data_IF_040577432873
#
_entry.id   IF_040577432873
#
_cell.length_a   1.000
_cell.length_b   1.000
_cell.length_c   1.000
_cell.angle_alpha   90.00
_cell.angle_beta   90.00
_cell.angle_gamma   90.00
#
_symmetry.space_group_name_H-M   'P 1'
#
loop_
_entity.id
_entity.type
_entity.pdbx_description
1 polymer ?
#
# COMPACT_ATOMS: atom_id res chain seq x y z
N UNK A 1 29.84 -19.67 -13.23
CA UNK A 1 28.80 -19.57 -12.28
C UNK A 1 28.74 -21.75 -11.92
N UNK A 2 29.36 -21.85 -10.35
CA UNK A 2 28.72 -23.74 -10.47
C UNK A 2 28.01 -23.97 -10.47
N UNK A 3 27.52 -25.15 -11.14
CA UNK A 3 26.44 -25.59 -11.42
C UNK A 3 25.73 -26.06 -10.11
N UNK A 4 26.60 -25.86 -9.11
CA UNK A 4 25.78 -26.51 -7.52
C UNK A 4 24.83 -25.56 -7.29
N UNK A 5 25.20 -23.82 -7.02
CA UNK A 5 25.11 -22.91 -7.01
C UNK A 5 23.84 -22.51 -7.49
N UNK A 6 23.76 -23.20 -9.09
CA UNK A 6 22.24 -22.46 -9.97
C UNK A 6 20.69 -23.24 -9.41
N UNK A 7 20.22 -22.63 -9.20
CA UNK A 7 18.96 -22.51 -8.98
C UNK A 7 17.61 -23.39 -10.04
N UNK A 8 17.53 -24.43 -9.78
CA UNK A 8 16.83 -25.29 -10.70
C UNK A 8 15.27 -25.61 -9.79
N UNK A 9 14.32 -25.30 -10.46
CA UNK A 9 13.14 -25.44 -10.08
C UNK A 9 12.34 -26.74 -10.41
N UNK A 10 13.31 -27.61 -10.98
CA UNK A 10 12.57 -29.14 -11.43
C UNK A 10 13.10 -30.01 -10.52
N UNK A 11 14.57 -29.23 -9.42
CA UNK A 11 14.98 -30.12 -8.44
C UNK A 11 14.57 -29.88 -7.15
N UNK A 12 14.69 -28.22 -6.82
CA UNK A 12 13.69 -27.74 -5.39
C UNK A 12 13.09 -26.66 -5.40
N UNK A 13 12.62 -26.66 -4.38
CA UNK A 13 11.86 -25.12 -4.24
C UNK A 13 12.95 -24.14 -4.09
N UNK A 14 12.18 -22.70 -4.07
CA UNK A 14 12.75 -21.74 -4.20
C UNK A 14 13.38 -21.73 -2.64
N UNK A 15 12.42 -21.66 -1.70
CA UNK A 15 12.68 -22.27 -0.10
C UNK A 15 13.73 -22.80 0.20
N UNK A 16 13.62 -23.99 -0.35
CA UNK A 16 14.98 -25.01 -0.58
C UNK A 16 16.06 -24.35 -0.95
N UNK A 17 15.96 -23.99 -1.51
CA UNK A 17 17.57 -23.62 -2.37
C UNK A 17 17.83 -22.26 -1.71
N UNK A 18 16.97 -21.52 -1.43
CA UNK A 18 17.66 -19.81 -1.36
C UNK A 18 17.93 -20.60 0.74
N UNK A 19 17.59 -21.68 1.56
CA UNK A 19 17.68 -21.93 3.17
C UNK A 19 18.97 -22.50 2.60
N UNK A 20 19.27 -23.40 1.45
CA UNK A 20 20.46 -23.91 1.17
C UNK A 20 21.76 -22.87 1.02
N UNK A 21 21.61 -21.50 -0.02
CA UNK A 21 22.34 -21.00 -0.21
C UNK A 21 22.70 -19.98 0.91
N UNK A 22 21.91 -19.60 1.83
CA UNK A 22 21.72 -18.83 2.84
C UNK A 22 22.90 -19.37 4.02
N UNK A 23 23.09 -21.20 4.01
CA UNK A 23 23.88 -21.54 4.55
C UNK A 23 25.16 -21.40 4.27
N UNK A 24 25.57 -22.04 3.00
CA UNK A 24 26.79 -21.71 2.49
C UNK A 24 27.25 -19.85 2.32
N UNK A 25 26.12 -18.68 2.31
CA UNK A 25 26.67 -17.78 2.49
C UNK A 25 27.27 -17.36 3.61
N UNK A 26 26.92 -18.20 4.75
CA UNK A 26 27.01 -17.62 6.05
C UNK A 26 28.27 -18.46 6.49
N UNK A 27 28.68 -19.59 5.80
CA UNK A 27 29.79 -19.90 6.14
C UNK A 27 31.12 -18.76 5.09
N UNK A 28 30.88 -18.47 3.98
CA UNK A 28 31.89 -17.69 2.85
C UNK A 28 31.84 -16.58 3.97
N UNK A 29 30.50 -15.69 4.29
CA UNK A 29 30.96 -14.20 4.80
C UNK A 29 31.60 -14.25 6.44
N UNK A 30 30.93 -15.69 6.97
CA UNK A 30 31.15 -15.55 9.04
C UNK A 30 32.02 -16.62 9.21
N UNK A 31 32.20 -17.42 8.72
CA UNK A 31 33.23 -18.64 8.84
C UNK A 31 34.20 -19.23 7.96
N UNK A 32 34.85 -18.87 7.01
CA UNK A 32 35.55 -18.89 5.82
C UNK A 32 36.68 -20.08 6.34
N UNK A 33 37.02 -20.34 7.45
CA UNK A 33 37.82 -21.81 8.04
C UNK A 33 36.96 -22.44 7.88
N UNK A 34 35.72 -22.22 7.62
CA UNK A 34 34.82 -24.40 7.91
C UNK A 34 34.61 -24.14 6.15
N UNK A 35 35.20 -23.50 5.07
CA UNK A 35 34.83 -23.51 3.65
C UNK A 35 35.13 -25.00 3.12
N UNK A 36 36.40 -25.62 3.35
CA UNK A 36 36.87 -26.61 3.14
C UNK A 36 35.68 -27.71 3.99
N UNK A 37 35.05 -28.15 4.99
CA UNK A 37 34.13 -28.28 5.02
C UNK A 37 32.75 -28.58 3.98
N UNK A 38 33.00 -28.01 2.55
CA UNK A 38 31.59 -27.58 2.00
C UNK A 38 32.04 -27.67 0.65
N UNK A 39 31.60 -29.24 0.08
CA UNK A 39 32.26 -29.43 -1.37
C UNK A 39 31.80 -28.91 -2.62
N UNK A 40 30.80 -27.54 -1.98
CA UNK A 40 29.51 -27.06 -2.74
C UNK A 40 31.03 -25.92 -3.21
N UNK A 41 31.70 -25.27 -2.02
CA UNK A 41 32.54 -23.89 -1.78
C UNK A 41 33.43 -23.76 -1.67
N UNK A 42 34.52 -25.59 -1.85
CA UNK A 42 35.60 -25.85 -1.67
C UNK A 42 36.44 -25.30 -2.83
N UNK A 43 37.27 -24.43 -2.55
CA UNK A 43 38.44 -23.57 -2.59
C UNK A 43 37.42 -22.39 -3.90
N UNK A 44 36.71 -22.48 -3.32
CA UNK A 44 36.16 -20.75 -4.48
C UNK A 44 36.96 -19.46 -4.03
N UNK A 45 36.62 -19.31 -5.13
CA UNK A 45 37.48 -17.95 -5.71
C UNK A 45 36.76 -16.39 -5.43
N UNK A 46 37.57 -15.29 -4.47
CA UNK A 46 36.62 -14.38 -4.37
C UNK A 46 36.29 -13.69 -5.45
N UNK A 47 36.44 -14.13 -6.82
CA UNK A 47 35.34 -13.42 -7.87
C UNK A 47 34.63 -14.27 -8.04
N UNK A 48 34.16 -15.80 -8.49
CA UNK A 48 33.54 -17.20 -7.67
C UNK A 48 31.95 -16.45 -7.15
N UNK A 49 32.82 -15.96 -5.53
CA UNK A 49 32.14 -15.41 -4.42
C UNK A 49 31.42 -14.26 -5.16
N UNK A 50 31.61 -13.43 -5.59
CA UNK A 50 31.27 -11.79 -6.53
C UNK A 50 29.65 -12.52 -7.15
N UNK A 51 30.09 -13.48 -8.21
CA UNK A 51 29.47 -14.09 -8.82
C UNK A 51 28.10 -14.43 -8.04
N UNK A 52 28.61 -15.40 -7.56
CA UNK A 52 27.26 -16.21 -6.56
C UNK A 52 26.39 -15.00 -5.45
N UNK A 53 26.77 -14.15 -5.45
CA UNK A 53 26.16 -13.14 -4.73
C UNK A 53 25.51 -12.37 -5.60
N UNK A 54 26.04 -11.72 -6.71
CA UNK A 54 25.28 -11.08 -7.77
C UNK A 54 23.83 -11.80 -8.13
N UNK A 55 24.22 -13.68 -8.11
CA UNK A 55 22.48 -14.54 -8.78
C UNK A 55 22.28 -14.47 -7.86
N UNK A 56 22.31 -14.66 -6.52
CA UNK A 56 21.13 -14.37 -5.36
C UNK A 56 20.95 -12.95 -5.46
N UNK A 57 21.10 -11.99 -5.47
CA UNK A 57 20.77 -10.62 -5.89
C UNK A 57 19.39 -10.78 -7.23
N UNK A 58 20.21 -11.50 -7.96
CA UNK A 58 19.33 -11.94 -9.28
C UNK A 58 17.78 -12.42 -9.37
N UNK A 59 17.95 -13.38 -7.90
CA UNK A 59 16.89 -14.19 -7.26
C UNK A 59 16.01 -13.50 -6.96
N UNK A 60 16.66 -12.41 -6.08
CA UNK A 60 15.81 -12.05 -4.96
C UNK A 60 15.18 -10.73 -5.00
N UNK A 61 15.85 -9.85 -6.69
CA UNK A 61 15.55 -8.41 -7.15
C UNK A 61 13.89 -8.58 -6.87
N UNK A 62 13.14 -9.78 -7.94
CA UNK A 62 11.91 -9.84 -7.97
C UNK A 62 10.93 -9.77 -7.12
N UNK A 63 11.45 -10.70 -6.31
CA UNK A 63 10.34 -10.63 -4.83
C UNK A 63 10.35 -9.43 -4.05
N UNK A 64 11.64 -9.25 -3.95
CA UNK A 64 11.60 -7.81 -3.07
C UNK A 64 11.10 -6.48 -3.77
N UNK A 65 11.26 -6.22 -5.34
CA UNK A 65 10.37 -5.25 -6.20
C UNK A 65 8.99 -5.62 -5.80
N UNK A 66 8.49 -6.74 -5.96
CA UNK A 66 6.95 -7.29 -5.59
C UNK A 66 6.38 -6.50 -4.75
N UNK A 67 7.61 -6.75 -3.11
CA UNK A 67 7.13 -6.48 -1.87
C UNK A 67 6.90 -5.08 -1.81
N UNK A 68 8.17 -4.45 -2.62
CA UNK A 68 8.54 -2.82 -2.37
C UNK A 68 7.45 -2.17 -3.14
N UNK A 69 6.67 -2.35 -3.88
CA UNK A 69 5.57 -2.20 -5.17
C UNK A 69 4.46 -2.25 -4.34
N UNK A 70 4.11 -3.14 -3.77
CA UNK A 70 2.88 -3.47 -2.77
C UNK A 70 2.71 -2.18 -1.86
N UNK A 71 4.05 -1.97 -1.09
CA UNK A 71 4.17 -1.30 -0.11
C UNK A 71 4.52 -0.03 -0.01
N UNK A 72 4.77 0.34 -1.22
CA UNK A 72 4.44 1.92 -2.01
C UNK A 72 3.34 2.16 -2.41
N UNK A 73 2.53 1.69 -2.74
CA UNK A 73 0.96 1.81 -3.23
C UNK A 73 0.58 1.61 -1.76
N UNK A 74 0.48 0.90 -0.61
CA UNK A 74 -0.02 0.61 0.29
C UNK A 74 0.12 2.23 1.47
N UNK A 75 1.15 2.60 1.34
CA UNK A 75 1.44 3.83 1.73
C UNK A 75 1.51 5.33 0.98
N UNK A 76 0.99 4.62 -0.24
CA UNK A 76 1.05 6.10 -1.21
C UNK A 76 1.81 6.86 -1.68
N UNK A 77 3.34 6.19 -2.01
CA UNK A 77 4.40 6.84 -2.01
C UNK A 77 5.25 5.79 -3.35
N UNK A 78 4.69 5.72 -4.09
CA UNK A 78 4.79 4.92 -5.61
C UNK A 78 5.66 5.41 -6.42
N UNK A 79 6.16 7.10 -6.38
CA UNK A 79 7.30 7.55 -6.72
C UNK A 79 8.60 7.11 -5.81
N UNK A 80 8.79 6.80 -5.06
CA UNK A 80 9.65 6.04 -3.72
C UNK A 80 9.97 4.28 -4.52
N UNK A 81 8.88 3.90 -4.99
CA UNK A 81 9.21 2.70 -5.17
C UNK A 81 10.80 2.10 -5.69
N UNK A 82 11.66 2.83 -6.26
CA UNK A 82 12.90 2.25 -6.48
C UNK A 82 13.84 2.65 -5.34
N UNK A 83 13.24 3.75 -4.49
CA UNK A 83 14.22 3.77 -3.24
C UNK A 83 13.85 2.46 -2.32
N UNK A 84 12.66 2.65 -1.69
CA UNK A 84 12.22 1.30 -1.46
C UNK A 84 12.66 -0.14 -2.26
N UNK A 85 12.56 -0.52 -2.79
CA UNK A 85 13.37 -1.90 -3.38
C UNK A 85 14.74 -1.67 -3.31
N UNK A 86 15.29 -0.42 -3.41
CA UNK A 86 16.73 -0.75 -3.39
C UNK A 86 17.55 -0.60 -1.75
N UNK A 87 16.46 -0.02 -1.08
CA UNK A 87 16.89 -0.17 0.34
C UNK A 87 17.09 -1.75 1.04
N UNK A 88 15.53 -2.05 0.43
CA UNK A 88 15.02 -3.61 1.05
C UNK A 88 16.03 -4.55 0.22
N UNK A 89 16.52 -4.59 -1.08
CA UNK A 89 17.32 -5.64 -1.35
C UNK A 89 18.68 -5.66 -1.13
N UNK A 90 19.06 -4.17 -0.44
CA UNK A 90 20.61 -4.40 0.20
C UNK A 90 20.50 -4.44 1.74
N UNK A 91 19.36 -4.70 2.41
CA UNK A 91 19.36 -4.82 3.63
C UNK A 91 18.66 -6.77 3.50
N UNK A 92 18.15 -7.07 2.72
CA UNK A 92 17.60 -8.44 2.33
C UNK A 92 19.08 -8.97 2.15
N UNK A 93 19.69 -8.78 1.09
CA UNK A 93 20.99 -9.39 0.66
C UNK A 93 22.13 -9.20 2.44
N UNK A 94 22.19 -7.90 2.98
CA UNK A 94 23.17 -8.25 4.06
C UNK A 94 22.56 -9.54 4.93
N UNK A 95 21.51 -9.71 4.89
CA UNK A 95 21.37 -10.53 6.47
C UNK A 95 20.54 -11.82 5.79
N UNK A 96 20.61 -12.06 4.53
CA UNK A 96 20.33 -13.30 3.90
C UNK A 96 20.86 -15.06 4.27
N UNK A 97 22.16 -14.41 5.22
CA UNK A 97 22.94 -15.68 5.75
C UNK A 97 22.24 -16.70 6.59
N UNK A 98 21.32 -15.03 7.46
CA UNK A 98 20.77 -15.33 8.50
C UNK A 98 19.11 -16.51 8.42
N UNK A 99 18.62 -16.73 6.55
CA UNK A 99 17.58 -16.93 6.19
C UNK A 99 17.23 -18.60 6.61
N UNK A 100 16.40 -18.47 7.35
CA UNK A 100 16.10 -19.89 7.83
C UNK A 100 17.09 -20.91 8.70
N UNK A 101 18.28 -20.09 9.45
CA UNK A 101 19.02 -20.65 10.48
C UNK A 101 18.39 -21.18 11.47
N UNK A 102 18.72 -22.89 11.62
CA UNK A 102 18.17 -23.07 12.79
C UNK A 102 18.42 -22.40 14.55
N UNK A 103 19.61 -22.27 14.45
CA UNK A 103 19.83 -21.46 15.66
C UNK A 103 18.84 -20.00 15.97
N UNK A 104 18.48 -19.32 14.43
CA UNK A 104 17.47 -18.30 14.70
C UNK A 104 15.66 -18.60 14.41
N UNK A 105 15.54 -19.71 14.18
CA UNK A 105 14.15 -20.03 13.61
C UNK A 105 13.74 -21.25 14.16
N UNK A 106 12.98 -21.52 15.44
CA UNK A 106 12.33 -22.57 15.79
C UNK A 106 10.91 -23.28 15.30
N UNK A 107 11.02 -22.78 13.74
CA UNK A 107 10.04 -23.57 12.67
C UNK A 107 10.06 -24.57 12.59
N UNK A 108 10.11 -26.05 12.48
CA UNK A 108 10.63 -27.08 11.87
C UNK A 108 10.69 -26.53 10.27
N UNK A 109 10.00 -26.39 9.24
CA UNK A 109 9.14 -26.04 8.00
C UNK A 109 10.02 -24.37 7.65
N UNK A 110 10.96 -23.84 8.02
CA UNK A 110 11.21 -22.46 8.52
C UNK A 110 10.39 -21.50 7.56
N UNK A 111 10.61 -19.88 7.33
CA UNK A 111 9.75 -18.86 6.96
C UNK A 111 9.67 -18.69 5.53
N UNK A 112 8.67 -18.33 4.85
CA UNK A 112 8.43 -17.92 3.46
C UNK A 112 9.66 -16.66 3.29
N UNK A 113 10.09 -16.99 2.27
CA UNK A 113 11.06 -15.71 1.50
C UNK A 113 10.16 -14.30 1.71
N UNK A 114 8.82 -14.33 1.02
CA UNK A 114 7.89 -13.36 1.10
C UNK A 114 7.89 -12.84 2.85
N UNK A 115 7.80 -13.54 3.98
CA UNK A 115 8.24 -13.03 5.28
C UNK A 115 9.12 -13.09 5.53
N UNK A 116 10.51 -13.16 5.19
CA UNK A 116 11.58 -12.80 5.26
C UNK A 116 12.07 -11.78 4.95
N UNK A 117 11.27 -11.29 3.22
CA UNK A 117 11.45 -9.77 2.95
C UNK A 117 10.77 -8.81 3.82
N UNK A 118 9.48 -9.29 3.85
CA UNK A 118 8.40 -8.29 4.69
C UNK A 118 9.01 -7.40 6.15
N UNK A 119 10.02 -8.20 6.52
CA UNK A 119 10.53 -7.74 7.70
C UNK A 119 11.36 -5.97 7.48
N UNK A 120 12.27 -6.59 6.41
CA UNK A 120 13.01 -5.34 5.49
C UNK A 120 12.42 -4.23 5.12
N UNK A 121 11.07 -5.01 4.67
CA UNK A 121 10.27 -3.84 4.04
C UNK A 121 9.77 -2.47 4.88
N UNK A 122 9.33 -2.83 5.97
CA UNK A 122 9.18 -1.78 6.82
C UNK A 122 9.88 -0.75 7.39
N UNK A 123 11.19 -1.18 6.96
CA UNK A 123 12.42 0.12 7.46
C UNK A 123 12.59 0.72 5.96
N UNK A 124 12.68 0.34 4.94
CA UNK A 124 12.70 0.83 3.57
C UNK A 124 11.84 1.48 3.50
N UNK A 125 10.19 1.48 3.76
CA UNK A 125 9.04 2.22 3.80
C UNK A 125 9.35 3.59 4.93
N UNK A 126 10.08 3.28 5.78
CA UNK A 126 10.34 4.33 6.47
C UNK A 126 11.32 5.18 6.15
N UNK A 127 12.63 4.87 5.56
CA UNK A 127 13.46 5.74 4.87
C UNK A 127 13.00 6.59 3.49
N UNK A 128 12.07 6.06 3.01
CA UNK A 128 11.43 6.56 1.77
C UNK A 128 10.69 7.75 2.25
N UNK A 129 9.73 7.10 3.15
CA UNK A 129 9.58 8.21 4.09
C UNK A 129 10.41 9.78 4.55
N UNK A 130 11.31 9.35 5.09
CA UNK A 130 12.07 10.97 5.56
C UNK A 130 12.70 11.16 4.14
N UNK A 131 12.88 10.51 2.73
CA UNK A 131 13.55 10.94 1.84
C UNK A 131 11.67 12.05 1.28
N UNK A 132 11.36 11.58 1.39
CA UNK A 132 9.93 12.07 0.81
C UNK A 132 9.63 13.49 1.58
N UNK A 133 9.63 13.22 2.51
CA UNK A 133 9.05 14.34 3.66
C UNK A 133 9.86 15.10 4.26
N UNK A 134 11.52 14.87 4.70
CA UNK A 134 12.10 15.80 5.39
C UNK A 134 12.31 15.08 7.00
N UNK A 135 11.16 14.67 7.04
CA UNK A 135 11.27 14.40 8.75
C UNK A 135 12.08 13.49 9.30
N UNK A 136 12.74 13.69 10.67
CA UNK A 136 13.70 13.17 11.06
C UNK A 136 12.70 11.60 11.96
N UNK A 137 13.17 10.57 11.93
CA UNK A 137 12.70 9.44 12.51
C UNK A 137 12.03 10.08 13.54
N UNK A 138 12.20 10.61 15.25
CA UNK A 138 11.70 11.00 15.96
C UNK A 138 10.17 12.15 15.87
N UNK A 139 10.65 12.68 14.84
CA UNK A 139 9.37 13.43 14.23
C UNK A 139 8.31 12.43 13.43
N UNK A 140 8.31 11.66 12.76
CA UNK A 140 7.47 10.82 12.32
C UNK A 140 7.16 9.84 13.34
N UNK A 141 7.70 9.19 14.03
CA UNK A 141 7.20 8.51 15.66
C UNK A 141 6.15 9.49 16.79
N UNK A 142 6.27 11.03 16.47
CA UNK A 142 5.34 11.95 17.10
C UNK A 142 4.02 12.24 15.73
N UNK A 143 4.01 12.14 14.85
CA UNK A 143 3.64 12.01 14.30
C UNK A 143 2.57 11.05 14.25
N UNK A 144 2.46 9.98 14.29
CA UNK A 144 2.46 8.49 14.23
C UNK A 144 1.49 8.61 15.46
N UNK A 145 2.00 9.17 16.66
CA UNK A 145 1.12 8.83 17.80
C UNK A 145 0.14 10.20 17.96
N UNK A 146 0.16 10.80 17.26
CA UNK A 146 -0.91 11.69 17.12
C UNK A 146 -1.85 11.78 16.23
N UNK A 147 -1.49 10.61 15.11
CA UNK A 147 -2.50 10.06 14.34
C UNK A 147 -3.16 9.38 14.54
N UNK A 148 -2.69 8.15 15.58
CA UNK A 148 -3.72 6.60 16.36
C UNK A 148 -4.30 7.82 17.36
N UNK A 149 -3.77 9.08 18.13
CA UNK A 149 -5.01 9.39 18.87
C UNK A 149 -6.32 10.14 18.07
N UNK A 150 -5.75 10.41 17.29
CA UNK A 150 -6.76 11.26 16.32
C UNK A 150 -7.97 9.84 15.77
N UNK A 151 -7.28 8.80 15.50
CA UNK A 151 -7.77 7.64 14.88
C UNK A 151 -8.65 6.85 16.18
N UNK A 152 -8.33 6.95 17.10
CA UNK A 152 -8.86 6.46 18.24
C UNK A 152 -10.10 7.26 18.56
N UNK A 153 -10.05 8.98 18.62
CA UNK A 153 -11.26 9.54 18.99
C UNK A 153 -12.21 9.77 18.25
N UNK A 154 -11.89 9.38 16.86
CA UNK A 154 -12.56 9.62 15.76
C UNK A 154 -13.42 8.25 15.66
N UNK A 155 -12.57 7.16 15.77
CA UNK A 155 -13.37 5.48 16.12
C UNK A 155 -14.62 5.24 17.19
N UNK A 156 -13.91 5.74 18.39
CA UNK A 156 -14.28 5.36 19.28
C UNK A 156 -15.12 6.81 20.03
N UNK A 157 -14.64 8.28 19.88
CA UNK A 157 -15.47 8.82 20.62
C UNK A 157 -16.52 9.61 19.36
N UNK A 158 -16.55 9.10 18.20
CA UNK A 158 -17.33 9.19 16.81
C UNK A 158 -17.60 10.69 16.49
N UNK A 159 -16.11 11.32 17.16
CA UNK A 159 -16.10 12.91 16.47
C UNK A 159 -15.08 13.05 15.26
N UNK A 160 -15.61 13.47 14.33
CA UNK A 160 -15.21 14.04 13.13
C UNK A 160 -13.88 14.99 12.89
N UNK A 161 -13.12 14.08 12.14
CA UNK A 161 -11.54 14.26 12.04
C UNK A 161 -11.14 15.56 12.15
N UNK A 162 -11.68 16.43 11.61
CA UNK A 162 -11.40 18.05 11.01
C UNK A 162 -11.96 18.62 12.64
N UNK A 163 -12.84 18.41 13.35
CA UNK A 163 -13.11 18.75 14.69
C UNK A 163 -12.49 18.80 15.92
N UNK A 164 -11.63 17.19 15.38
CA UNK A 164 -10.70 16.92 16.64
C UNK A 164 -9.54 18.27 17.04
N UNK A 165 -9.44 18.82 18.52
CA UNK A 165 -8.94 19.83 18.66
C UNK A 165 -7.67 19.07 19.67
N UNK A 166 -6.90 19.86 19.64
CA UNK A 166 -5.27 19.82 20.59
C UNK A 166 -5.98 18.77 21.62
N UNK A 167 -6.71 19.38 22.30
CA UNK A 167 -7.15 19.23 23.66
C UNK A 167 -7.89 17.66 23.67
N UNK A 168 -8.27 17.12 22.78
CA UNK A 168 -8.64 16.12 22.29
C UNK A 168 -7.87 15.13 22.53
N UNK A 169 -6.27 15.63 21.40
CA UNK A 169 -5.39 14.36 21.27
C UNK A 169 -4.75 14.47 22.73
N UNK A 170 -4.46 15.63 23.21
CA UNK A 170 -3.98 15.29 24.53
C UNK A 170 -4.18 14.40 25.62
N UNK A 171 -5.58 14.28 25.45
CA UNK A 171 -6.22 13.62 26.56
C UNK A 171 -6.17 12.01 26.36
N UNK A 172 -6.46 11.70 24.98
CA UNK A 172 -6.59 10.21 24.37
C UNK A 172 -5.42 9.81 24.45
N UNK A 173 -4.34 10.19 24.51
CA UNK A 173 -3.07 10.17 24.28
C UNK A 173 -2.21 8.61 25.04
N UNK A 174 -3.13 8.53 26.67
CA UNK A 174 -2.87 8.05 27.71
C UNK A 174 -3.77 6.82 27.50
N UNK A 175 -4.85 6.77 26.32
CA UNK A 175 -5.60 5.76 26.05
C UNK A 175 -5.09 4.44 25.27
N UNK A 176 -3.98 5.13 24.42
CA UNK A 176 -3.67 4.40 23.16
C UNK A 176 -1.99 3.96 23.26
N UNK A 177 -1.71 4.61 24.25
CA UNK A 177 -0.08 4.24 24.68
C UNK A 177 -0.14 4.49 26.01
N UNK A 178 1.60 3.53 26.46
CA UNK A 178 2.22 4.07 27.71
C UNK A 178 3.02 4.79 27.68
N UNK A 179 3.58 5.20 26.45
CA UNK A 179 4.66 5.61 25.94
C UNK A 179 4.59 7.42 26.68
N UNK A 180 5.35 8.15 27.13
CA UNK A 180 5.47 9.36 27.73
C UNK A 180 4.07 10.35 26.77
N UNK A 181 3.36 10.43 27.60
CA UNK A 181 2.55 11.87 26.24
C UNK A 181 3.10 12.53 26.34
N UNK A 182 2.89 13.30 24.87
CA UNK A 182 3.24 14.81 24.23
C UNK A 182 2.80 15.90 25.12
N UNK A 183 3.31 17.26 25.02
CA UNK A 183 2.84 18.61 25.50
C UNK A 183 2.23 18.96 24.27
N UNK A 184 1.13 19.57 25.19
CA UNK A 184 0.14 20.61 24.12
C UNK A 184 0.93 21.14 22.81
N UNK A 185 1.91 21.84 22.92
CA UNK A 185 3.04 22.42 22.30
C UNK A 185 3.64 21.23 21.21
N UNK A 186 3.84 20.28 21.71
CA UNK A 186 4.31 19.20 20.50
C UNK A 186 3.00 18.89 19.93
N UNK A 187 2.27 18.81 20.37
CA UNK A 187 0.90 18.33 19.35
C UNK A 187 0.95 19.30 18.45
N UNK A 188 0.60 20.50 19.00
CA UNK A 188 0.64 21.50 17.89
C UNK A 188 1.51 21.62 16.80
N UNK A 189 2.77 21.55 17.13
CA UNK A 189 3.90 21.42 16.18
C UNK A 189 3.88 20.55 15.12
N UNK A 190 3.59 19.79 15.80
CA UNK A 190 3.25 17.93 15.22
C UNK A 190 1.89 18.17 13.90
N UNK A 191 0.74 18.73 14.32
CA UNK A 191 -0.25 18.89 13.42
C UNK A 191 0.48 20.42 12.40
N UNK A 192 0.78 20.96 12.90
CA UNK A 192 1.28 22.36 11.58
C UNK A 192 2.49 21.36 10.37
N UNK A 193 3.57 20.48 10.95
CA UNK A 193 4.15 20.03 9.81
C UNK A 193 3.26 18.80 9.22
N UNK A 194 2.54 18.52 9.92
CA UNK A 194 1.25 17.15 9.17
C UNK A 194 0.77 18.01 8.45
N UNK A 195 0.04 18.76 8.43
CA UNK A 195 -0.49 19.97 7.81
C UNK A 195 0.11 20.51 5.90
N UNK A 196 1.36 20.34 6.43
CA UNK A 196 2.25 20.45 5.12
C UNK A 196 2.15 19.31 4.41
N UNK A 197 2.24 18.24 4.78
CA UNK A 197 2.16 17.37 3.99
C UNK A 197 0.66 16.14 4.17
N UNK A 198 0.13 15.88 3.18
CA UNK A 198 -1.57 14.98 2.64
C UNK A 198 -1.07 13.94 2.39
N UNK A 199 -1.69 13.00 3.54
CA UNK A 199 -1.37 11.16 3.32
C UNK A 199 -2.58 10.89 4.28
N UNK A 200 -3.18 10.28 3.78
CA UNK A 200 -4.59 9.44 4.22
C UNK A 200 -4.47 7.92 4.21
N UNK A 201 -3.57 7.37 5.44
CA UNK A 201 -3.48 6.30 5.95
C UNK A 201 -4.66 5.25 6.25
N UNK A 202 -5.80 5.17 5.60
CA UNK A 202 -6.84 4.07 5.78
C UNK A 202 -6.89 3.01 5.60
N UNK A 203 -5.87 2.19 5.45
CA UNK A 203 -5.12 0.43 5.07
C UNK A 203 -4.57 0.10 6.31
N UNK A 204 -4.80 0.61 6.95
CA UNK A 204 -4.18 -0.12 8.88
C UNK A 204 -4.81 -0.88 9.47
N UNK A 205 -5.70 -1.63 9.36
CA UNK A 205 -6.75 -2.65 9.65
C UNK A 205 -6.91 -3.81 8.41
N UNK A 206 -6.43 -4.72 8.70
CA UNK A 206 -6.67 -6.23 8.77
C UNK A 206 -4.69 -7.12 8.39
N UNK A 207 -4.82 -7.46 9.45
CA UNK A 207 -4.01 -8.85 10.05
C UNK A 207 -5.01 -9.53 9.37
N UNK A 208 -4.94 -10.21 8.39
CA UNK A 208 -5.61 -11.70 8.38
C UNK A 208 -4.07 -12.32 7.61
N UNK A 209 -4.34 -13.74 8.74
CA UNK A 209 -3.35 -14.53 8.69
C UNK A 209 -3.10 -15.03 7.40
N UNK A 210 -2.29 -14.94 6.46
CA UNK A 210 -1.99 -15.42 4.99
C UNK A 210 -1.92 -17.58 4.65
N UNK A 211 -2.95 -18.18 5.30
CA UNK A 211 -2.41 -19.49 4.86
C UNK A 211 -2.38 -19.21 3.18
N UNK A 212 -1.14 -19.49 2.74
CA UNK A 212 -1.36 -19.67 0.96
C UNK A 212 -1.07 -21.16 1.06
N UNK A 213 -2.57 -21.56 0.14
CA UNK A 213 -1.81 -22.77 -0.89
C UNK A 213 -2.44 -22.19 -1.65
N UNK A 214 -1.80 -23.01 -2.36
CA UNK A 214 -1.78 -23.10 -4.33
C UNK A 214 -2.98 -22.92 -5.08
N UNK A 215 -3.22 -21.73 -5.50
CA UNK A 215 -4.00 -20.78 -6.47
C UNK A 215 -3.58 -21.27 -8.18
N UNK A 216 -4.08 -22.26 -8.50
CA UNK A 216 -4.66 -22.73 -10.13
C UNK A 216 -4.79 -21.02 -10.65
N UNK A 217 -4.51 -21.02 -11.72
CA UNK A 217 -4.26 -19.79 -12.40
C UNK A 217 -6.14 -19.97 -12.60
N UNK A 218 -6.78 -19.24 -12.53
CA UNK A 218 -8.27 -18.86 -13.07
C UNK A 218 -8.92 -18.05 -13.63
N UNK A 219 -8.96 -18.86 -15.13
CA UNK A 219 -9.18 -18.22 -16.27
C UNK A 219 -10.37 -16.85 -16.28
N UNK A 220 -9.14 -15.90 -16.44
CA UNK A 220 -9.99 -14.11 -16.64
C UNK A 220 -11.25 -13.70 -16.87
N UNK A 221 -11.74 -14.51 -17.58
CA UNK A 221 -12.82 -13.98 -18.51
C UNK A 221 -14.22 -14.33 -17.65
N UNK A 222 -14.33 -15.13 -16.31
CA UNK A 222 -15.59 -15.85 -15.83
C UNK A 222 -15.41 -14.63 -14.53
N UNK A 223 -14.14 -14.14 -13.89
CA UNK A 223 -14.08 -13.41 -13.06
C UNK A 223 -14.45 -11.98 -13.68
N UNK A 224 -13.86 -11.71 -14.94
CA UNK A 224 -14.26 -10.71 -15.20
C UNK A 224 -16.20 -10.21 -15.67
N UNK A 225 -16.97 -11.66 -15.88
CA UNK A 225 -18.09 -11.57 -15.92
C UNK A 225 -19.04 -11.13 -14.08
N UNK A 226 -18.39 -11.84 -13.31
CA UNK A 226 -18.48 -11.75 -11.79
C UNK A 226 -18.64 -10.22 -11.40
N UNK A 227 -17.38 -9.61 -11.43
CA UNK A 227 -17.17 -7.95 -11.81
C UNK A 227 -18.18 -7.05 -12.02
N UNK A 228 -18.12 -7.57 -13.32
CA UNK A 228 -19.16 -6.95 -14.08
C UNK A 228 -20.23 -6.75 -13.68
N UNK A 229 -21.06 -7.79 -13.35
CA UNK A 229 -21.97 -8.39 -12.66
C UNK A 229 -22.82 -7.44 -11.01
N UNK A 230 -21.16 -7.17 -10.30
CA UNK A 230 -21.01 -6.68 -9.46
C UNK A 230 -21.26 -4.72 -9.02
N UNK A 231 -20.78 -4.40 -10.60
CA UNK A 231 -21.01 -3.15 -10.74
C UNK A 231 -22.36 -3.01 -11.21
N UNK A 232 -22.95 -4.13 -12.00
CA UNK A 232 -24.19 -3.79 -12.64
C UNK A 232 -25.30 -3.89 -11.54
N UNK A 233 -25.16 -4.36 -10.32
CA UNK A 233 -25.57 -4.18 -9.07
C UNK A 233 -25.58 -2.70 -8.28
N UNK A 234 -24.78 -2.12 -8.82
CA UNK A 234 -24.59 -0.58 -7.99
C UNK A 234 -25.47 0.64 -8.84
N UNK A 235 -25.74 1.45 -8.32
CA UNK A 235 -26.74 2.53 -8.91
C UNK A 235 -25.87 3.16 -9.96
N UNK A 236 -26.07 3.67 -11.37
CA UNK A 236 -25.37 4.21 -12.36
C UNK A 236 -24.78 5.51 -12.13
N UNK A 237 -25.13 6.22 -10.85
CA UNK A 237 -24.47 7.48 -9.81
C UNK A 237 -23.06 6.68 -9.50
N UNK A 238 -23.51 5.81 -8.77
CA UNK A 238 -22.29 5.05 -8.11
C UNK A 238 -21.41 4.39 -8.60
N UNK A 239 -21.43 4.01 -9.33
CA UNK A 239 -20.94 3.52 -10.83
C UNK A 239 -19.83 4.35 -11.01
N UNK A 240 -20.22 5.25 -11.67
CA UNK A 240 -19.68 6.40 -12.07
C UNK A 240 -18.69 7.01 -11.23
N UNK A 241 -19.00 7.63 -9.88
CA UNK A 241 -18.10 8.26 -9.53
C UNK A 241 -16.99 6.80 -8.83
N UNK A 242 -17.50 5.76 -8.81
CA UNK A 242 -16.31 4.89 -8.16
C UNK A 242 -15.47 4.58 -9.74
N UNK A 243 -16.08 4.63 -11.00
CA UNK A 243 -14.96 4.11 -12.09
C UNK A 243 -14.18 5.74 -12.79
N UNK A 244 -14.60 6.95 -12.38
CA UNK A 244 -13.73 8.02 -13.06
C UNK A 244 -12.86 8.18 -12.05
N UNK A 245 -12.79 7.96 -10.65
CA UNK A 245 -12.00 8.21 -10.21
C UNK A 245 -10.67 7.49 -9.49
N UNK A 246 -10.80 5.94 -10.13
CA UNK A 246 -10.03 4.95 -10.45
C UNK A 246 -9.54 5.17 -12.20
N UNK A 247 -10.03 5.71 -12.77
CA UNK A 247 -9.47 6.05 -14.43
C UNK A 247 -8.88 7.41 -14.53
N UNK A 248 -9.14 8.56 -13.59
CA UNK A 248 -8.50 9.76 -13.18
C UNK A 248 -7.11 9.71 -13.42
N UNK A 249 -6.33 8.42 -13.39
CA UNK A 249 -5.25 8.79 -13.64
C UNK A 249 -3.62 9.58 -12.65
N UNK A 250 -2.90 10.41 -13.51
CA UNK A 250 -2.18 11.53 -12.78
C UNK A 250 -2.89 13.04 -12.68
N UNK A 251 -4.29 13.06 -13.21
CA UNK A 251 -5.23 14.17 -13.22
C UNK A 251 -6.12 14.09 -11.59
N UNK A 252 -5.77 14.81 -10.31
CA UNK A 252 -6.56 14.07 -9.55
C UNK A 252 -8.06 15.10 -9.43
N UNK A 253 -9.21 14.40 -9.75
CA UNK A 253 -9.91 15.04 -9.70
C UNK A 253 -10.42 15.04 -8.47
N UNK A 254 -10.82 16.45 -7.40
CA UNK A 254 -11.59 16.82 -6.14
C UNK A 254 -13.10 16.48 -6.59
N UNK A 255 -13.20 15.83 -4.81
CA UNK A 255 -15.06 15.52 -4.86
C UNK A 255 -15.55 16.64 -5.47
N UNK A 256 -15.11 17.94 -4.73
CA UNK A 256 -15.56 19.09 -5.56
C UNK A 256 -15.91 19.62 -6.91
N UNK A 257 -15.18 19.20 -7.98
CA UNK A 257 -15.14 19.40 -9.06
C UNK A 257 -15.97 18.04 -9.87
N UNK A 258 -16.10 16.44 -8.93
CA UNK A 258 -16.57 15.74 -9.15
C UNK A 258 -18.74 15.95 -8.97
N UNK A 259 -18.71 16.88 -8.07
CA UNK A 259 -20.14 17.04 -7.78
C UNK A 259 -20.91 17.77 -8.85
N UNK A 260 -20.52 18.55 -9.38
CA UNK A 260 -20.98 19.74 -10.59
C UNK A 260 -20.46 19.15 -11.89
N UNK A 261 -20.00 17.54 -11.99
CA UNK A 261 -20.04 17.00 -13.52
C UNK A 261 -21.62 16.82 -13.96
N UNK A 262 -21.81 17.52 -15.01
CA UNK A 262 -23.02 17.50 -15.68
C UNK A 262 -23.74 15.84 -15.77
N UNK A 263 -22.48 14.96 -16.27
CA UNK A 263 -23.04 13.20 -16.57
C UNK A 263 -23.08 12.85 -14.76
N UNK A 264 -22.29 12.94 -14.16
CA UNK A 264 -23.04 12.75 -13.02
C UNK A 264 -24.38 13.45 -12.42
N UNK A 265 -24.77 14.55 -12.47
CA UNK A 265 -25.89 14.82 -12.26
C UNK A 265 -27.00 14.49 -13.28
N UNK A 266 -27.01 14.18 -14.33
CA UNK A 266 -27.83 13.61 -15.13
C UNK A 266 -28.00 12.26 -14.53
N UNK A 267 -27.37 11.43 -14.36
CA UNK A 267 -27.03 9.94 -13.60
C UNK A 267 -28.14 10.02 -12.15
N UNK A 268 -27.72 11.08 -11.40
CA UNK A 268 -28.13 11.46 -10.13
C UNK A 268 -29.56 11.51 -10.34
N UNK A 269 -30.37 12.21 -11.04
CA UNK A 269 -31.62 12.61 -11.97
C UNK A 269 -31.97 11.00 -11.96
N UNK A 270 -31.80 10.25 -12.63
CA UNK A 270 -32.30 9.03 -13.16
C UNK A 270 -32.57 7.76 -11.70
N UNK A 271 -32.34 8.26 -10.69
CA UNK A 271 -32.31 7.54 -9.22
C UNK A 271 -32.84 8.42 -8.50
N UNK A 272 -34.10 8.22 -7.63
CA UNK A 272 -34.82 8.51 -6.67
C UNK A 272 -33.84 8.95 -5.59
N UNK A 273 -32.97 7.76 -5.00
CA UNK A 273 -32.02 8.42 -3.96
C UNK A 273 -31.42 9.43 -4.30
N UNK A 274 -30.51 9.07 -5.30
CA UNK A 274 -29.22 10.10 -6.11
C UNK A 274 -30.00 11.55 -6.18
N UNK A 275 -31.13 12.02 -6.91
CA UNK A 275 -32.20 13.44 -6.74
C UNK A 275 -32.14 13.69 -5.41
N UNK A 276 -32.48 12.93 -4.22
CA UNK A 276 -32.80 14.11 -3.17
C UNK A 276 -31.78 14.76 -2.47
N UNK A 277 -29.78 14.12 -2.83
CA UNK A 277 -29.08 14.40 -2.63
C UNK A 277 -28.45 15.41 -3.87
N UNK A 278 -29.09 15.70 -4.30
CA UNK A 278 -28.75 16.78 -5.50
C UNK A 278 -29.19 18.28 -4.87
N UNK A 279 -28.64 19.62 -4.81
CA UNK A 279 -28.44 20.48 -4.26
C UNK A 279 -27.97 21.74 -5.26
N UNK A 280 -28.91 23.10 -4.85
CA UNK A 280 -28.85 24.02 -5.91
C UNK A 280 -28.34 25.08 -4.58
N UNK A 281 -26.88 25.48 -5.36
CA UNK A 281 -26.00 26.47 -4.46
C UNK A 281 -24.78 26.88 -4.73
N UNK A 282 -23.58 27.56 -4.05
CA UNK A 282 -22.17 27.93 -4.28
C UNK A 282 -21.17 26.99 -3.93
N UNK A 283 -20.47 26.93 -4.86
CA UNK A 283 -19.51 25.97 -4.60
C UNK A 283 -17.81 26.50 -4.78
N UNK A 284 -17.24 26.65 -3.88
CA UNK A 284 -16.04 26.81 -3.95
C UNK A 284 -15.15 25.86 -4.12
N UNK A 285 -14.11 25.91 -5.42
CA UNK A 285 -13.19 25.19 -5.57
C UNK A 285 -11.65 25.80 -5.60
N UNK A 286 -11.24 25.31 -4.47
CA UNK A 286 -9.62 26.09 -4.41
C UNK A 286 -8.59 25.24 -5.21
N UNK A 287 -7.87 25.64 -6.01
CA UNK A 287 -6.88 24.65 -6.62
C UNK A 287 -5.42 25.76 -6.40
N UNK A 288 -4.45 24.35 -5.62
CA UNK A 288 -3.20 25.10 -5.67
C UNK A 288 -2.35 25.45 -6.36
N UNK A 289 -2.01 26.51 -6.50
CA UNK A 289 -1.84 27.83 -7.52
C UNK A 289 -0.20 27.45 -7.57
N UNK A 290 0.22 26.33 -7.54
CA UNK A 290 2.07 26.45 -7.76
C UNK A 290 2.65 27.48 -6.94
N UNK A 291 3.36 28.28 -7.44
CA UNK A 291 4.08 29.77 -6.79
C UNK A 291 3.47 30.82 -6.59
N UNK A 292 2.03 30.51 -7.37
CA UNK A 292 1.42 32.03 -6.99
C UNK A 292 0.00 31.85 -6.17
N UNK A 293 -0.54 32.06 -6.09
CA UNK A 293 -1.97 33.12 -4.97
C UNK A 293 -3.18 31.88 -5.60
N UNK A 294 -3.00 31.00 -4.78
CA UNK A 294 -4.85 29.90 -4.73
C UNK A 294 -5.34 30.76 -5.48
N UNK A 295 -5.78 29.74 -7.00
CA UNK A 295 -7.16 30.21 -7.76
C UNK A 295 -7.86 29.82 -6.95
N UNK A 296 -8.95 30.71 -6.30
CA UNK A 296 -10.40 30.61 -5.87
C UNK A 296 -11.33 30.19 -7.35
N UNK A 297 -11.97 29.31 -7.73
CA UNK A 297 -12.64 29.50 -8.76
C UNK A 297 -14.45 28.96 -7.24
N UNK A 298 -15.01 30.01 -7.79
CA UNK A 298 -16.17 30.70 -6.96
C UNK A 298 -17.34 30.15 -8.21
N UNK A 299 -18.41 28.85 -8.02
CA UNK A 299 -19.14 28.76 -8.62
C UNK A 299 -20.44 29.15 -7.95
N UNK A 300 -21.54 30.03 -8.39
CA UNK A 300 -23.01 30.81 -7.66
C UNK A 300 -23.88 30.10 -8.58
N UNK A 301 -24.70 29.52 -7.96
CA UNK A 301 -26.36 29.02 -8.12
C UNK A 301 -26.24 27.76 -8.91
N UNK A 302 -25.60 26.72 -9.33
CA UNK A 302 -24.88 26.00 -9.83
C UNK A 302 -25.84 24.63 -9.09
N UNK A 303 -26.43 23.58 -9.57
CA UNK A 303 -26.89 22.45 -9.11
C UNK A 303 -25.56 21.27 -9.23
N UNK A 304 -25.54 21.00 -7.81
CA UNK A 304 -24.00 19.22 -7.91
C UNK A 304 -25.00 18.76 -6.44
N UNK A 305 -24.09 17.40 -6.43
CA UNK A 305 -24.25 16.08 -5.43
C UNK A 305 -23.80 16.48 -4.09
N UNK A 306 -24.40 16.29 -3.13
CA UNK A 306 -24.04 16.62 -1.40
C UNK A 306 -22.21 15.81 -1.87
N UNK A 307 -21.82 16.77 -1.23
CA UNK A 307 -19.89 16.07 -1.10
C UNK A 307 -20.06 15.24 -0.05
N UNK A 308 -21.08 14.71 0.89
CA UNK A 308 -21.01 13.78 2.01
C UNK A 308 -21.90 12.49 1.29
N UNK A 309 -22.74 12.91 0.12
CA UNK A 309 -22.83 11.55 -0.55
C UNK A 309 -22.74 11.23 -1.49
N UNK A 310 -21.87 11.92 -1.76
CA UNK A 310 -21.04 11.38 -2.74
C UNK A 310 -19.84 10.82 -2.44
N UNK A 311 -19.18 11.33 -1.30
CA UNK A 311 -18.49 10.10 0.08
C UNK A 311 -19.11 9.05 0.06
N UNK A 312 -20.08 9.21 0.29
CA UNK A 312 -21.05 7.79 0.39
C UNK A 312 -21.22 6.29 -0.63
N UNK A 313 -21.65 6.94 -1.73
CA UNK A 313 -21.37 6.46 -3.48
C UNK A 313 -20.53 5.51 -3.16
N UNK A 314 -19.26 6.55 -3.40
CA UNK A 314 -17.49 6.10 -3.24
C UNK A 314 -17.43 4.73 -2.45
N UNK A 315 -17.86 5.27 -1.29
CA UNK A 315 -17.39 4.40 0.07
C UNK A 315 -18.16 2.80 -0.21
N UNK A 316 -19.60 3.20 -0.17
CA UNK A 316 -20.70 1.77 -0.47
C UNK A 316 -20.10 0.96 -1.83
N UNK A 317 -19.51 2.07 -3.22
CA UNK A 317 -19.39 1.00 -4.27
C UNK A 317 -17.96 -0.03 -3.58
N UNK A 318 -16.64 0.72 -3.22
CA UNK A 318 -15.15 -0.01 -2.59
C UNK A 318 -15.65 -0.60 -1.36
N UNK A 319 -16.78 -0.86 -0.64
CA UNK A 319 -17.50 -1.92 0.10
C UNK A 319 -17.76 -3.13 -0.79
N UNK A 320 -18.59 -2.94 -1.73
CA UNK A 320 -19.06 -4.27 -2.72
C UNK A 320 -17.95 -4.62 -3.59
N UNK A 321 -17.07 -4.34 -4.11
CA UNK A 321 -16.12 -4.64 -4.35
C UNK A 321 -14.94 -5.10 -3.78
N UNK A 322 -14.50 -4.19 -2.27
CA UNK A 322 -13.93 -5.40 -1.56
C UNK A 322 -14.77 -6.59 -1.17
N UNK A 323 -16.00 -6.92 -1.07
CA UNK A 323 -16.88 -8.13 -0.69
C UNK A 323 -16.77 -8.95 -1.49
N UNK A 324 -16.74 -8.52 -2.80
CA UNK A 324 -16.77 -9.87 -4.25
C UNK A 324 -15.38 -10.33 -4.11
N UNK A 325 -13.90 -9.66 -3.54
CA UNK A 325 -12.62 -9.77 -3.74
C UNK A 325 -12.62 -10.76 -2.74
N UNK A 326 -13.02 -10.88 -1.88
CA UNK A 326 -13.00 -11.19 -0.46
C UNK A 326 -13.62 -13.08 -1.01
N UNK A 327 -14.74 -13.02 -1.16
CA UNK A 327 -15.64 -13.80 -1.46
C UNK A 327 -15.29 -14.85 -2.48
N UNK A 328 -14.73 -14.10 -3.74
CA UNK A 328 -13.72 -14.97 -4.60
C UNK A 328 -12.40 -15.08 -4.52
N UNK A 329 -11.91 -14.89 -3.20
CA UNK A 329 -10.32 -15.20 -3.05
C UNK A 329 -9.50 -15.06 -4.15
N UNK A 330 -9.51 -13.61 -4.88
CA UNK A 330 -9.32 -12.66 -5.29
C UNK A 330 -7.94 -12.32 -5.32
N UNK A 331 -7.01 -12.25 -5.80
CA UNK A 331 -5.42 -11.95 -5.25
C UNK A 331 -5.11 -10.65 -6.49
N UNK A 332 -4.28 -9.62 -6.14
CA UNK A 332 -4.16 -8.44 -6.69
C UNK A 332 -3.89 -8.89 -8.13
N UNK A 333 -2.34 -10.32 -8.32
CA UNK A 333 -2.56 -10.87 -9.53
C UNK A 333 -3.69 -11.12 -10.58
N UNK A 334 -4.42 -11.69 -9.89
CA UNK A 334 -5.86 -12.10 -10.51
C UNK A 334 -6.61 -10.89 -11.23
N UNK A 335 -5.95 -9.94 -11.35
CA UNK A 335 -6.72 -8.62 -11.62
C UNK A 335 -5.77 -7.66 -12.31
N UNK A 336 -4.32 -7.98 -12.02
CA UNK A 336 -3.47 -7.70 -12.67
C UNK A 336 -3.15 -7.17 -14.60
N UNK A 337 -2.97 -6.41 -15.04
CA UNK A 337 -3.31 -6.76 -16.70
C UNK A 337 -4.32 -6.29 -17.93
N UNK A 338 -5.79 -6.48 -17.10
CA UNK A 338 -7.13 -6.78 -17.41
C UNK A 338 -7.76 -5.72 -16.66
N UNK A 339 -7.56 -5.43 -15.39
CA UNK A 339 -8.35 -4.80 -14.80
C UNK A 339 -7.95 -2.82 -14.96
N UNK A 340 -7.30 -2.63 -15.50
CA UNK A 340 -7.41 -1.15 -15.89
C UNK A 340 -7.98 -1.03 -17.94
N UNK A 341 -7.86 -2.11 -18.68
CA UNK A 341 -8.25 -2.42 -19.54
C UNK A 341 -10.27 -2.13 -19.53
N UNK A 342 -10.57 -3.08 -18.60
CA UNK A 342 -11.84 -3.64 -18.03
C UNK A 342 -12.60 -1.68 -17.46
N UNK A 343 -11.67 -1.21 -16.87
CA UNK A 343 -11.80 -0.36 -16.41
C UNK A 343 -12.31 0.90 -17.28
N UNK A 344 -11.57 0.59 -18.50
CA UNK A 344 -11.25 1.80 -19.56
C UNK A 344 -12.84 1.54 -20.51
N UNK A 345 -13.33 0.10 -21.01
CA UNK A 345 -14.46 -0.33 -21.15
C UNK A 345 -15.58 0.18 -20.52
N UNK A 346 -15.88 -0.13 -19.59
CA UNK A 346 -17.26 0.29 -18.46
C UNK A 346 -17.12 1.47 -18.16
N UNK A 347 -16.24 2.47 -18.44
CA UNK A 347 -16.07 3.84 -18.74
C UNK A 347 -16.89 4.79 -19.43
N UNK A 348 -16.61 3.76 -20.43
CA UNK A 348 -17.10 4.55 -21.79
C UNK A 348 -18.81 4.15 -21.93
N UNK A 349 -18.75 3.34 -21.44
CA UNK A 349 -20.46 2.45 -21.39
C UNK A 349 -21.55 3.11 -20.59
N UNK A 350 -20.97 4.08 -19.50
CA UNK A 350 -21.45 4.82 -18.76
C UNK A 350 -22.20 6.12 -19.29
#
# INVERSE_FOLDING_TARGET
>A
MRAQLVFDNKVESKKSYLTRMARLLDVIRNRPEEICGYPQIAGISPDEVREFENYLCKILEPEVKKAAELAAYKNKIMEYTDVITNIALVSVMQVLHTYNDPAVVAIQDGYSIDTFIANHIKNAVREAFKEKTGLKKHQLDKANRVRKAKNYIATTMQKPYDTIEIEDIYKAQTQISNAKPLSKESIKDVLNYMETQVHIDEIEKFEVASNYDSVSEIESDEIKEQLHAVLLKMKKAQRYVFLKRLFAGEERITYKQLARETKLIELCKDDEVCRRNLMRGSLKISRPGGKETSIEEEYTDIVYLKIDYMDYLYRDALKKIRKFIIENELFPADLEGWIEEWILDEFQDL
#
